data_IF_943911894117
#
_entry.id   IF_943911894117
#
_cell.length_a   1.000
_cell.length_b   1.000
_cell.length_c   1.000
_cell.angle_alpha   90.00
_cell.angle_beta   90.00
_cell.angle_gamma   90.00
#
_symmetry.space_group_name_H-M   'P 1'
#
loop_
_entity.id
_entity.type
_entity.pdbx_description
1 polymer ?
#
# COMPACT_ATOMS: atom_id res chain seq x y z
N UNK A 1 6.56 21.23 -6.32
CA UNK A 1 5.91 23.20 -5.84
C UNK A 1 4.71 23.02 -5.86
N UNK A 2 4.36 23.20 -5.12
CA UNK A 2 2.55 23.02 -5.24
C UNK A 2 1.37 22.37 -5.59
N UNK A 3 1.38 21.74 -4.93
CA UNK A 3 0.20 20.66 -4.90
C UNK A 3 -1.75 21.45 -4.47
N UNK A 4 -2.41 21.19 -5.61
CA UNK A 4 -3.79 21.74 -5.21
C UNK A 4 -4.35 20.78 -4.54
N UNK A 5 -4.00 20.82 -3.01
CA UNK A 5 -4.74 20.36 -2.24
C UNK A 5 -6.23 20.93 -1.97
N UNK A 6 -6.82 20.33 -2.47
CA UNK A 6 -8.72 20.10 -2.57
C UNK A 6 -9.13 20.61 -0.73
N UNK A 7 -9.73 21.74 -1.37
CA UNK A 7 -10.09 22.92 -0.68
C UNK A 7 -11.08 22.21 0.45
N UNK A 8 -12.22 21.41 0.40
CA UNK A 8 -12.95 20.54 1.13
C UNK A 8 -11.51 19.62 2.71
N UNK A 9 -10.08 19.01 2.10
CA UNK A 9 -9.33 19.21 2.99
C UNK A 9 -9.14 20.04 4.01
N UNK A 10 -8.73 21.41 3.72
CA UNK A 10 -8.35 22.48 4.43
C UNK A 10 -9.07 22.97 5.34
N UNK A 11 -10.92 22.65 5.36
CA UNK A 11 -11.47 23.10 5.85
C UNK A 11 -11.90 22.45 7.17
N UNK A 12 -11.49 20.82 6.64
CA UNK A 12 -12.00 19.79 7.60
C UNK A 12 -10.78 19.72 8.82
N UNK A 13 -9.53 20.44 8.28
CA UNK A 13 -8.83 19.89 9.09
C UNK A 13 -8.97 21.77 9.68
N UNK A 14 -8.66 22.32 9.49
CA UNK A 14 -9.28 23.52 10.46
C UNK A 14 -10.47 23.62 11.50
N UNK A 15 -11.32 22.83 11.24
CA UNK A 15 -12.27 22.14 12.07
C UNK A 15 -11.84 21.26 13.09
N UNK A 16 -11.44 20.31 12.93
CA UNK A 16 -10.73 19.51 13.79
C UNK A 16 -9.91 20.07 14.52
N UNK A 17 -8.76 20.85 14.07
CA UNK A 17 -8.30 21.85 14.88
C UNK A 17 -8.46 22.98 16.04
N UNK A 18 -9.94 23.21 15.35
CA UNK A 18 -10.89 24.45 16.54
C UNK A 18 -11.45 23.23 17.50
N UNK A 19 -12.00 22.40 17.27
CA UNK A 19 -12.32 21.05 18.27
C UNK A 19 -10.81 21.02 19.51
N UNK A 20 -9.99 20.84 18.88
CA UNK A 20 -9.02 20.41 20.02
C UNK A 20 -8.75 21.51 20.71
N UNK A 21 -8.84 22.85 20.55
CA UNK A 21 -8.70 23.96 21.28
C UNK A 21 -9.63 24.12 22.07
N UNK A 22 -10.57 24.13 21.82
CA UNK A 22 -12.42 23.99 22.62
C UNK A 22 -11.97 22.58 23.54
N UNK A 23 -11.48 20.92 23.50
CA UNK A 23 -11.45 20.29 24.45
C UNK A 23 -10.16 20.92 25.36
N UNK A 24 -8.97 21.91 25.22
CA UNK A 24 -8.27 22.06 25.82
C UNK A 24 -8.66 22.95 26.95
N UNK A 25 -8.86 24.01 26.44
CA UNK A 25 -9.92 24.78 27.14
C UNK A 25 -11.10 24.69 28.38
N UNK A 26 -11.83 23.37 27.69
CA UNK A 26 -12.69 23.06 28.57
C UNK A 26 -12.39 21.84 29.95
N UNK A 27 -11.22 21.07 29.37
CA UNK A 27 -10.17 20.28 30.44
C UNK A 27 -9.54 21.76 31.13
N UNK A 28 -8.84 22.78 31.05
CA UNK A 28 -8.64 23.51 31.93
C UNK A 28 -9.74 24.44 32.83
N UNK A 29 -10.61 24.65 32.53
CA UNK A 29 -12.04 24.86 32.96
C UNK A 29 -12.39 23.69 34.17
N UNK A 30 -12.71 22.60 33.78
CA UNK A 30 -12.76 21.80 34.93
C UNK A 30 -11.85 21.15 35.66
N UNK A 31 -10.40 21.33 35.06
CA UNK A 31 -9.46 21.74 36.41
C UNK A 31 -9.33 22.41 37.10
N UNK A 32 -9.71 24.09 36.71
CA UNK A 32 -9.56 25.02 37.21
C UNK A 32 -10.73 24.99 38.51
N UNK A 33 -11.62 24.74 38.30
CA UNK A 33 -13.04 24.37 39.42
C UNK A 33 -12.73 22.93 40.41
N UNK A 34 -12.44 21.68 39.70
CA UNK A 34 -11.79 21.23 40.86
C UNK A 34 -10.50 21.18 42.02
N UNK A 35 -9.50 22.26 41.23
CA UNK A 35 -8.67 22.49 42.51
C UNK A 35 -9.13 23.51 43.08
N UNK A 36 -10.07 24.13 42.79
CA UNK A 36 -10.82 25.59 43.72
C UNK A 36 -11.28 25.05 44.46
N UNK A 37 -12.39 24.27 43.97
CA UNK A 37 -13.40 23.44 45.31
C UNK A 37 -12.26 22.71 46.21
N UNK A 38 -11.10 22.01 45.90
CA UNK A 38 -10.48 21.08 46.62
C UNK A 38 -9.72 22.09 47.50
N UNK A 39 -9.52 23.31 47.48
CA UNK A 39 -8.38 23.77 48.24
C UNK A 39 -9.40 24.60 49.19
N UNK A 40 -10.59 24.49 48.81
CA UNK A 40 -11.95 25.30 49.78
C UNK A 40 -11.83 24.59 51.28
N UNK A 41 -11.62 23.21 50.57
CA UNK A 41 -12.11 22.01 51.96
C UNK A 41 -10.88 22.08 53.40
N UNK A 42 -9.49 22.75 52.39
CA UNK A 42 -8.35 22.92 53.75
C UNK A 42 -8.12 23.38 55.02
N UNK A 43 -9.52 24.33 55.32
CA UNK A 43 -9.66 24.57 56.53
C UNK A 43 -10.36 24.46 57.75
N UNK A 44 -11.36 23.77 57.40
CA UNK A 44 -13.19 23.35 58.01
C UNK A 44 -13.46 22.25 57.74
N UNK A 45 -12.83 21.07 58.06
CA UNK A 45 -13.01 19.51 57.61
C UNK A 45 -14.93 18.97 58.39
N UNK A 46 -14.50 19.99 59.48
CA UNK A 46 -16.13 18.61 60.10
C UNK A 46 -17.60 18.94 59.91
N UNK A 47 -17.78 19.79 58.03
CA UNK A 47 -18.92 19.92 57.52
C UNK A 47 -19.83 19.13 57.20
N UNK A 48 -20.68 18.62 56.63
CA UNK A 48 -20.88 17.65 55.95
C UNK A 48 -21.00 18.52 54.36
N UNK A 49 -21.07 19.63 54.55
CA UNK A 49 -21.71 19.82 52.81
C UNK A 49 -19.75 20.12 52.35
N UNK A 50 -18.70 20.26 53.31
CA UNK A 50 -17.17 20.80 52.46
C UNK A 50 -17.12 19.05 52.22
N UNK A 51 -17.56 18.38 52.59
CA UNK A 51 -17.09 16.53 52.25
C UNK A 51 -17.70 16.49 51.09
N UNK A 52 -18.93 17.02 50.52
CA UNK A 52 -19.34 17.46 49.20
C UNK A 52 -18.85 17.88 48.13
N UNK A 53 -17.93 19.19 48.30
CA UNK A 53 -16.92 20.00 47.44
C UNK A 53 -16.01 18.84 47.67
N UNK A 54 -15.32 18.54 48.44
CA UNK A 54 -13.95 17.69 47.89
C UNK A 54 -14.71 16.58 46.90
N UNK A 55 -15.59 15.62 46.73
CA UNK A 55 -15.57 14.69 46.13
C UNK A 55 -16.51 15.31 44.94
N UNK A 56 -16.84 16.28 44.98
CA UNK A 56 -17.28 16.89 43.45
C UNK A 56 -15.77 17.42 42.75
N UNK A 57 -14.92 18.20 43.80
CA UNK A 57 -13.88 18.46 43.31
C UNK A 57 -12.83 17.69 42.69
N UNK A 58 -12.68 16.47 43.39
CA UNK A 58 -11.73 15.13 42.85
C UNK A 58 -12.80 14.99 41.81
N UNK A 59 -13.97 14.62 41.87
CA UNK A 59 -14.89 13.64 40.76
C UNK A 59 -14.06 14.94 38.86
N UNK A 60 -14.53 16.30 39.94
CA UNK A 60 -13.66 17.24 38.37
C UNK A 60 -12.42 17.26 37.86
N UNK A 61 -11.93 17.12 38.53
CA UNK A 61 -10.43 16.67 38.34
C UNK A 61 -9.79 15.42 37.49
N UNK A 62 -10.85 14.40 38.34
CA UNK A 62 -10.47 12.72 37.62
C UNK A 62 -11.00 12.68 36.04
N UNK A 63 -12.43 13.79 35.85
CA UNK A 63 -12.91 13.76 34.44
C UNK A 63 -12.19 14.11 33.65
N UNK A 64 -11.64 15.44 34.23
CA UNK A 64 -10.86 16.33 33.10
C UNK A 64 -9.24 15.34 32.49
N UNK A 65 -8.79 14.64 33.77
CA UNK A 65 -7.89 13.76 33.27
C UNK A 65 -7.89 12.51 32.62
N UNK A 66 -9.42 11.83 32.75
CA UNK A 66 -9.78 10.95 31.68
C UNK A 66 -9.98 11.49 30.64
N UNK A 67 -10.18 12.67 30.49
CA UNK A 67 -10.88 13.36 29.15
C UNK A 67 -9.75 13.35 28.14
N UNK A 68 -8.63 14.21 29.05
CA UNK A 68 -7.38 14.09 28.44
C UNK A 68 -6.28 13.10 28.00
N UNK A 69 -6.55 11.76 28.57
CA UNK A 69 -6.20 10.48 28.56
C UNK A 69 -6.43 10.05 27.32
N UNK A 70 -7.93 10.30 27.67
CA UNK A 70 -8.73 9.42 26.35
C UNK A 70 -8.30 9.77 25.06
N UNK A 71 -8.27 11.63 25.32
CA UNK A 71 -7.60 12.57 23.60
C UNK A 71 -6.45 11.87 23.53
N UNK A 72 -5.22 11.68 24.31
CA UNK A 72 -4.02 11.50 23.93
C UNK A 72 -3.91 10.09 23.69
N UNK A 73 -4.70 9.02 24.07
CA UNK A 73 -4.06 7.67 23.80
C UNK A 73 -5.06 7.29 22.97
N UNK A 74 -6.06 7.85 22.14
CA UNK A 74 -7.21 7.67 21.17
C UNK A 74 -5.93 8.12 19.73
N UNK A 75 -4.99 8.95 19.63
CA UNK A 75 -4.16 9.46 18.69
C UNK A 75 -3.09 8.67 18.79
N UNK A 76 -2.68 8.47 19.97
CA UNK A 76 -1.12 7.37 19.63
C UNK A 76 -1.59 5.66 19.24
N UNK A 77 -2.78 5.35 19.82
CA UNK A 77 -2.56 3.86 19.54
C UNK A 77 -3.32 3.42 18.12
N UNK A 78 -3.21 4.59 16.98
CA UNK A 78 -3.17 4.05 15.88
C UNK A 78 -2.63 4.55 14.38
N UNK A 79 -1.91 4.41 14.09
CA UNK A 79 -1.39 4.52 12.96
C UNK A 79 -1.44 3.78 11.56
N UNK A 80 -1.78 4.75 10.59
CA UNK A 80 -2.35 4.02 9.21
C UNK A 80 -1.44 4.48 8.22
N UNK A 81 -0.56 4.22 7.41
CA UNK A 81 0.26 4.45 6.26
C UNK A 81 -0.29 3.91 5.36
N UNK A 82 -0.52 4.51 3.96
CA UNK A 82 -1.28 3.71 2.59
C UNK A 82 0.38 4.37 1.51
N UNK A 83 1.22 3.64 0.61
CA UNK A 83 1.85 3.67 -0.21
C UNK A 83 1.60 3.58 -1.63
N UNK A 84 1.29 4.30 -2.47
CA UNK A 84 0.16 3.88 -3.77
C UNK A 84 2.47 3.43 -4.55
N UNK A 85 1.82 2.41 -4.60
CA UNK A 85 2.98 1.53 -5.71
C UNK A 85 2.25 1.40 -7.02
N UNK A 86 3.51 1.25 -8.08
CA UNK A 86 3.15 0.69 -9.60
C UNK A 86 3.58 -0.77 -9.79
N UNK A 87 2.81 -1.70 -10.73
CA UNK A 87 3.63 -2.86 -11.24
C UNK A 87 3.31 -2.68 -12.86
N UNK A 88 3.56 -3.12 -13.64
CA UNK A 88 3.45 -2.91 -15.39
C UNK A 88 3.50 -4.15 -15.78
N UNK A 89 2.29 -4.68 -16.45
CA UNK A 89 2.17 -5.97 -16.96
C UNK A 89 2.26 -6.10 -18.57
N UNK A 90 2.45 -6.09 -19.19
CA UNK A 90 2.35 -6.82 -20.83
C UNK A 90 1.45 -7.72 -21.00
N UNK A 91 0.21 -7.24 -21.77
CA UNK A 91 -0.66 -7.84 -22.41
C UNK A 91 -0.65 -8.79 -23.27
N UNK A 92 0.59 -8.96 -24.14
CA UNK A 92 0.97 -9.56 -25.15
C UNK A 92 1.53 -10.84 -24.13
N UNK A 93 2.47 -11.30 -23.75
CA UNK A 93 3.37 -12.04 -22.78
C UNK A 93 2.79 -12.55 -22.04
N UNK A 94 1.41 -12.10 -21.42
CA UNK A 94 0.82 -12.37 -19.71
C UNK A 94 1.60 -12.33 -18.45
N UNK A 95 2.40 -11.24 -18.81
CA UNK A 95 3.74 -11.56 -17.42
C UNK A 95 4.10 -9.94 -16.95
N UNK A 96 4.54 -9.75 -15.88
CA UNK A 96 5.23 -8.88 -15.59
C UNK A 96 6.04 -8.76 -15.91
N UNK A 97 6.14 -7.26 -16.36
CA UNK A 97 7.79 -6.42 -16.16
C UNK A 97 8.23 -5.92 -15.13
N UNK A 98 9.76 -6.72 -14.84
CA UNK A 98 10.42 -5.95 -14.04
C UNK A 98 10.97 -4.36 -14.16
N UNK A 99 10.59 -3.39 -13.30
CA UNK A 99 11.11 -2.20 -13.15
C UNK A 99 12.42 -2.17 -12.66
N UNK A 100 13.77 -1.99 -13.09
CA UNK A 100 14.98 -2.15 -12.51
C UNK A 100 14.79 -0.70 -11.53
N UNK A 101 15.56 -1.49 -10.62
CA UNK A 101 15.60 -0.43 -9.08
C UNK A 101 14.58 -0.39 -8.51
N UNK A 102 13.37 -1.08 -8.87
CA UNK A 102 12.03 -0.67 -7.89
C UNK A 102 11.75 -1.99 -7.16
N UNK A 103 12.14 -2.06 -5.84
CA UNK A 103 11.97 -3.26 -4.82
C UNK A 103 10.79 -3.98 -5.46
N UNK A 104 9.50 -3.10 -5.43
CA UNK A 104 7.95 -4.04 -5.05
C UNK A 104 7.67 -4.75 -6.98
N UNK A 105 8.35 -4.18 -7.67
CA UNK A 105 8.21 -4.32 -8.85
C UNK A 105 8.78 -5.78 -9.01
N UNK A 106 10.08 -5.45 -8.73
CA UNK A 106 11.15 -6.64 -8.68
C UNK A 106 10.82 -7.61 -8.43
N UNK A 107 10.36 -7.82 -6.71
CA UNK A 107 10.15 -8.40 -6.02
C UNK A 107 8.24 -9.45 -6.59
N UNK A 108 7.63 -8.33 -7.09
CA UNK A 108 6.44 -9.09 -7.28
C UNK A 108 6.69 -10.66 -9.24
N UNK A 109 7.70 -9.45 -9.14
CA UNK A 109 8.16 -10.55 -10.37
C UNK A 109 8.76 -11.73 -10.01
N UNK A 110 9.32 -11.69 -9.31
CA UNK A 110 10.47 -12.71 -8.76
C UNK A 110 9.43 -14.13 -7.91
N UNK A 111 8.68 -13.67 -7.70
CA UNK A 111 8.08 -14.72 -6.43
C UNK A 111 6.66 -15.17 -7.77
N UNK A 112 6.23 -14.17 -8.70
CA UNK A 112 4.82 -14.66 -9.73
C UNK A 112 6.14 -15.93 -10.48
N UNK A 113 7.37 -15.60 -11.46
CA UNK A 113 7.63 -16.56 -12.12
C UNK A 113 8.41 -18.04 -11.41
N UNK A 114 9.00 -17.79 -10.08
CA UNK A 114 9.01 -19.32 -9.07
C UNK A 114 7.70 -19.45 -8.71
N UNK A 115 6.55 -19.38 -8.29
CA UNK A 115 5.51 -19.57 -8.11
C UNK A 115 4.79 -21.05 -9.54
N UNK A 116 4.74 -19.67 -10.42
CA UNK A 116 4.39 -20.95 -11.66
C UNK A 116 5.35 -21.56 -12.31
N UNK A 117 6.46 -21.26 -11.93
CA UNK A 117 7.43 -22.52 -12.06
C UNK A 117 7.46 -23.60 -11.75
N UNK A 118 7.20 -23.30 -9.99
CA UNK A 118 6.80 -24.88 -9.00
C UNK A 118 5.91 -25.31 -8.92
N UNK A 119 4.43 -24.45 -9.55
CA UNK A 119 3.11 -24.78 -9.03
C UNK A 119 2.07 -24.77 -10.57
N UNK A 120 2.06 -25.45 -11.25
CA UNK A 120 1.27 -25.88 -12.60
C UNK A 120 -0.38 -25.53 -12.06
N UNK A 121 -0.69 -25.46 -10.88
CA UNK A 121 -2.48 -24.96 -10.56
C UNK A 121 -2.48 -23.64 -10.68
N UNK A 122 -2.06 -23.08 -9.88
CA UNK A 122 -1.54 -22.20 -9.58
C UNK A 122 -1.53 -21.21 -11.13
N UNK A 123 -0.83 -21.64 -11.64
CA UNK A 123 -0.71 -21.17 -13.39
C UNK A 123 -1.81 -21.28 -14.13
N UNK A 124 -2.62 -22.43 -14.11
CA UNK A 124 -3.77 -22.44 -14.70
C UNK A 124 -4.53 -21.66 -14.17
N UNK A 125 -4.46 -20.84 -12.41
CA UNK A 125 -5.78 -20.47 -12.00
C UNK A 125 -5.38 -18.66 -12.54
N UNK A 126 -3.67 -18.53 -12.51
CA UNK A 126 -3.40 -17.01 -13.19
C UNK A 126 -4.31 -16.81 -13.98
N UNK A 127 -4.33 -17.76 -15.21
CA UNK A 127 -4.30 -17.74 -16.84
C UNK A 127 -6.27 -17.55 -16.70
N UNK A 128 -6.72 -17.59 -16.02
CA UNK A 128 -8.23 -17.30 -15.66
C UNK A 128 -8.22 -16.00 -14.77
N UNK A 129 -7.83 -15.77 -14.08
CA UNK A 129 -7.65 -14.51 -13.08
C UNK A 129 -6.98 -13.19 -14.35
N UNK A 130 -7.37 -12.74 -15.58
CA UNK A 130 -6.86 -11.86 -16.16
C UNK A 130 -7.18 -10.07 -15.81
N UNK A 131 -6.31 -9.26 -15.48
CA UNK A 131 -6.47 -8.20 -15.16
C UNK A 131 -7.35 -7.44 -15.98
N UNK A 132 -9.17 -7.31 -15.61
CA UNK A 132 -10.02 -6.46 -16.35
C UNK A 132 -9.66 -5.01 -16.35
N UNK A 133 -9.66 -4.35 -16.82
CA UNK A 133 -10.11 -2.90 -16.48
C UNK A 133 -11.50 -2.67 -15.68
N UNK A 134 -11.40 -2.02 -14.51
CA UNK A 134 -12.52 -1.96 -13.76
C UNK A 134 -13.81 -2.91 -13.38
N UNK A 135 -13.12 -3.83 -12.21
CA UNK A 135 -14.36 -4.50 -12.02
C UNK A 135 -13.86 -5.94 -11.19
N UNK A 136 -12.86 -6.31 -11.25
CA UNK A 136 -13.05 -7.51 -10.22
C UNK A 136 -11.19 -7.26 -9.39
N UNK A 137 -11.19 -7.34 -8.19
CA UNK A 137 -10.34 -7.81 -7.15
C UNK A 137 -9.65 -8.85 -7.83
N UNK A 138 -7.89 -8.19 -8.18
CA UNK A 138 -7.18 -9.73 -8.47
C UNK A 138 -6.82 -10.19 -7.47
N UNK A 139 -7.41 -11.28 -7.01
CA UNK A 139 -7.24 -11.70 -5.41
C UNK A 139 -5.93 -12.69 -5.52
N UNK A 140 -6.06 -13.23 -6.36
CA UNK A 140 -3.81 -14.00 -6.63
C UNK A 140 -2.77 -12.91 -6.68
N UNK A 141 -2.98 -11.61 -7.35
CA UNK A 141 -2.10 -10.70 -6.97
C UNK A 141 -2.19 -9.65 -5.59
N UNK A 142 -3.24 -9.79 -5.30
CA UNK A 142 -3.11 -9.47 -3.68
C UNK A 142 -2.50 -10.33 -2.81
N UNK A 143 -2.76 -11.72 -3.00
CA UNK A 143 -2.23 -12.89 -2.37
C UNK A 143 -0.38 -12.70 -2.10
N UNK A 144 -0.01 -12.69 -3.88
CA UNK A 144 1.33 -12.33 -4.01
C UNK A 144 1.87 -11.17 -3.46
N UNK A 145 1.54 -10.07 -3.71
CA UNK A 145 1.54 -8.84 -2.75
C UNK A 145 1.79 -8.76 -1.42
N UNK A 146 0.72 -9.21 -0.88
CA UNK A 146 0.64 -9.65 0.41
C UNK A 146 2.02 -10.50 1.07
N UNK A 147 2.02 -11.91 0.30
CA UNK A 147 2.71 -12.48 0.47
C UNK A 147 4.71 -11.91 0.60
N UNK A 148 4.49 -10.90 -0.35
CA UNK A 148 5.93 -10.00 -0.57
C UNK A 148 6.34 -8.68 0.39
N UNK A 149 5.33 -8.64 1.10
CA UNK A 149 5.68 -7.36 1.95
C UNK A 149 5.29 -8.59 3.45
N UNK A 150 5.04 -9.71 3.75
CA UNK A 150 5.22 -10.32 4.73
C UNK A 150 6.33 -10.55 5.08
N UNK A 151 7.25 -11.31 3.72
CA UNK A 151 8.77 -11.99 3.72
C UNK A 151 9.48 -10.65 3.98
N UNK A 152 9.09 -9.43 3.51
CA UNK A 152 9.87 -8.35 3.64
C UNK A 152 10.05 -7.64 5.24
N UNK A 153 8.98 -8.05 5.87
CA UNK A 153 8.39 -7.70 6.96
C UNK A 153 9.44 -9.34 8.13
N UNK A 154 9.57 -10.30 7.31
CA UNK A 154 10.36 -11.72 7.86
C UNK A 154 12.05 -11.28 7.58
N UNK A 155 12.32 -10.81 6.80
CA UNK A 155 13.94 -10.25 6.82
C UNK A 155 13.99 -8.73 7.41
N UNK A 156 13.58 -7.75 7.15
CA UNK A 156 13.51 -6.74 8.29
C UNK A 156 13.72 -7.05 9.49
N UNK A 157 12.87 -7.70 10.57
CA UNK A 157 12.56 -8.54 12.04
C UNK A 157 14.02 -9.20 11.88
N UNK A 158 14.10 -10.06 11.40
CA UNK A 158 15.69 -11.06 11.22
C UNK A 158 16.45 -10.51 11.34
N UNK A 159 16.92 -9.26 10.57
CA UNK A 159 18.25 -8.30 10.77
C UNK A 159 17.81 -7.46 12.49
N UNK A 160 16.52 -7.16 12.61
CA UNK A 160 16.53 -6.63 13.78
C UNK A 160 17.02 -7.20 15.31
N UNK A 161 16.72 -8.45 14.74
CA UNK A 161 16.46 -9.46 16.25
C UNK A 161 17.90 -10.09 16.50
N UNK A 162 18.62 -9.93 15.02
CA UNK A 162 19.70 -10.68 15.17
C UNK A 162 21.57 -10.11 15.99
N UNK A 163 20.72 -9.14 16.96
CA UNK A 163 21.73 -8.35 17.95
C UNK A 163 21.24 -9.25 19.63
N UNK A 164 22.52 -9.13 19.65
CA UNK A 164 23.27 -9.93 21.22
C UNK A 164 22.04 -9.14 22.60
N UNK A 165 21.43 -7.86 22.43
CA UNK A 165 21.57 -7.16 23.51
C UNK A 165 19.89 -7.81 23.48
N UNK A 166 18.90 -8.84 22.56
CA UNK A 166 18.10 -8.68 22.72
C UNK A 166 18.11 -10.68 23.08
N UNK A 167 17.20 -10.77 24.25
CA UNK A 167 17.18 -12.03 24.76
C UNK A 167 16.16 -13.08 24.12
N UNK A 168 16.83 -14.60 23.83
CA UNK A 168 16.20 -15.49 22.90
C UNK A 168 15.04 -16.04 23.61
N UNK A 169 14.91 -16.33 24.90
CA UNK A 169 13.58 -16.32 25.63
C UNK A 169 12.51 -15.36 25.92
N UNK A 170 12.86 -14.38 24.85
CA UNK A 170 11.28 -13.72 24.52
C UNK A 170 11.16 -13.25 23.02
N UNK A 171 11.83 -14.17 22.70
CA UNK A 171 11.71 -13.82 21.33
C UNK A 171 10.49 -15.56 20.99
N UNK A 172 10.30 -15.85 20.02
CA UNK A 172 10.10 -17.08 19.16
C UNK A 172 9.93 -17.18 17.62
N UNK A 173 10.15 -17.72 16.82
CA UNK A 173 10.74 -18.13 15.45
C UNK A 173 9.23 -18.56 15.10
N UNK A 174 8.41 -18.18 14.37
CA UNK A 174 7.54 -19.14 13.51
C UNK A 174 7.99 -19.48 11.95
N UNK A 175 7.24 -20.35 12.01
CA UNK A 175 7.81 -21.00 10.89
C UNK A 175 6.23 -21.77 10.28
N UNK A 176 6.21 -22.80 9.43
CA UNK A 176 4.99 -23.34 8.37
C UNK A 176 4.36 -23.73 9.81
N UNK A 177 5.16 -24.51 10.56
CA UNK A 177 4.08 -25.25 11.11
C UNK A 177 3.40 -24.37 12.66
N UNK A 178 3.81 -23.45 12.72
CA UNK A 178 3.35 -22.60 13.81
C UNK A 178 2.34 -21.32 13.07
N UNK A 179 2.05 -21.32 11.46
CA UNK A 179 1.12 -21.01 11.18
C UNK A 179 -0.25 -21.48 10.90
N UNK A 180 -0.99 -20.97 11.41
CA UNK A 180 -2.85 -21.48 11.17
C UNK A 180 -3.46 -21.71 9.57
N UNK A 181 -3.96 -22.73 9.81
CA UNK A 181 -4.74 -23.00 8.64
C UNK A 181 -5.14 -21.83 7.41
N UNK A 182 -6.04 -20.84 8.80
CA UNK A 182 -6.64 -19.65 7.91
C UNK A 182 -5.83 -19.01 7.72
N UNK A 183 -4.29 -18.76 7.84
CA UNK A 183 -2.87 -18.11 7.37
C UNK A 183 -2.44 -18.59 6.18
N UNK A 184 -2.65 -19.90 5.89
CA UNK A 184 -2.41 -21.00 4.97
C UNK A 184 -3.43 -20.68 3.46
N UNK A 185 -4.59 -20.05 3.94
CA UNK A 185 -4.99 -19.54 2.90
C UNK A 185 -4.70 -18.99 1.58
N UNK A 186 -3.59 -17.70 1.84
CA UNK A 186 -3.04 -17.50 0.52
C UNK A 186 -2.07 -18.43 0.28
N UNK A 187 -2.08 -18.83 -0.97
CA UNK A 187 -1.58 -19.74 -1.72
C UNK A 187 -0.06 -19.15 -1.97
N UNK A 188 0.04 -18.31 -2.01
CA UNK A 188 2.15 -17.86 -2.39
C UNK A 188 2.69 -18.17 -0.48
N UNK A 189 1.95 -17.83 0.31
CA UNK A 189 2.34 -18.18 1.72
C UNK A 189 2.63 -19.95 1.66
N UNK A 190 1.48 -20.13 1.30
CA UNK A 190 1.26 -21.70 1.34
C UNK A 190 1.99 -22.72 0.97
N UNK A 191 2.82 -21.99 -0.74
CA UNK A 191 4.13 -22.56 -1.45
C UNK A 191 5.45 -22.40 -0.59
N UNK A 192 5.31 -21.27 -0.50
CA UNK A 192 6.76 -20.67 -0.10
C UNK A 192 7.30 -21.26 1.33
N UNK A 193 6.46 -21.00 2.06
CA UNK A 193 6.80 -21.88 3.27
C UNK A 193 6.43 -23.49 3.35
N UNK A 194 6.96 -23.94 2.29
CA UNK A 194 6.58 -25.92 1.96
C UNK A 194 8.17 -26.26 2.71
N UNK A 195 8.54 -27.11 3.01
CA UNK A 195 9.89 -27.60 3.96
C UNK A 195 10.37 -27.36 2.22
N UNK A 196 11.91 -27.70 1.88
CA UNK A 196 12.57 -27.72 0.63
C UNK A 196 11.66 -29.33 0.03
N UNK A 197 12.06 -30.05 0.58
CA UNK A 197 12.44 -31.58 0.29
C UNK A 197 11.06 -32.10 0.18
N UNK A 198 9.56 -31.34 0.15
CA UNK A 198 8.81 -31.12 -0.06
C UNK A 198 7.89 -30.34 -1.14
N UNK A 199 8.58 -29.97 -2.05
CA UNK A 199 8.71 -29.07 -3.18
C UNK A 199 9.57 -29.65 -4.54
N UNK A 200 8.63 -29.38 -5.39
CA UNK A 200 9.03 -30.42 -6.50
C UNK A 200 10.39 -30.46 -7.04
N UNK A 201 11.05 -28.85 -7.46
CA UNK A 201 11.78 -28.87 -8.36
C UNK A 201 12.95 -28.85 -7.02
N UNK A 202 13.02 -28.96 -5.64
CA UNK A 202 14.15 -29.09 -5.00
C UNK A 202 14.57 -30.34 -4.80
N UNK A 203 13.59 -31.41 -4.78
CA UNK A 203 13.70 -33.13 -4.79
C UNK A 203 15.53 -33.47 -4.99
N UNK A 204 15.45 -33.58 -5.94
CA UNK A 204 16.97 -33.81 -6.79
C UNK A 204 17.73 -33.26 -5.93
N UNK A 205 17.59 -32.24 -5.38
CA UNK A 205 18.96 -31.33 -4.71
C UNK A 205 19.03 -31.73 -3.59
N UNK A 206 18.27 -31.64 -2.82
CA UNK A 206 17.92 -32.77 -1.31
C UNK A 206 18.69 -33.82 -1.27
N UNK A 207 18.32 -34.91 -2.15
CA UNK A 207 18.68 -36.12 -2.07
C UNK A 207 20.22 -35.91 -2.16
N UNK A 208 20.67 -35.31 -3.29
CA UNK A 208 22.34 -35.46 -3.47
C UNK A 208 22.83 -34.53 -2.47
N UNK A 209 22.67 -33.07 -1.34
CA UNK A 209 22.76 -32.71 -0.05
C UNK A 209 23.45 -33.72 0.64
N UNK A 210 22.43 -34.58 1.04
CA UNK A 210 22.63 -35.75 2.14
C UNK A 210 24.12 -35.88 2.94
N UNK A 211 24.95 -35.67 1.79
CA UNK A 211 26.17 -35.72 2.23
C UNK A 211 27.09 -34.70 2.43
N UNK A 212 26.46 -33.39 2.71
CA UNK A 212 27.08 -32.07 2.36
C UNK A 212 27.18 -31.78 3.85
N UNK A 213 27.99 -32.06 4.80
CA UNK A 213 28.43 -31.23 6.31
C UNK A 213 27.03 -30.71 6.97
N UNK A 214 28.01 -30.22 8.29
CA UNK A 214 26.72 -29.83 9.06
C UNK A 214 26.42 -28.03 9.01
N UNK A 215 25.15 -28.25 7.78
CA UNK A 215 24.64 -26.70 7.28
C UNK A 215 23.41 -26.99 7.43
N UNK A 216 22.61 -25.66 7.75
CA UNK A 216 21.59 -25.52 7.23
C UNK A 216 20.76 -24.60 5.81
N UNK A 217 20.21 -25.14 5.02
CA UNK A 217 19.84 -24.74 4.08
C UNK A 217 19.12 -23.24 4.00
N UNK A 218 19.06 -22.41 3.90
CA UNK A 218 18.15 -21.27 4.40
C UNK A 218 17.87 -20.45 3.36
N UNK A 219 18.50 -21.18 1.74
CA UNK A 219 17.69 -20.16 0.30
C UNK A 219 18.64 -21.60 -0.48
N UNK A 220 17.90 -21.60 -1.63
CA UNK A 220 18.28 -22.10 -2.74
C UNK A 220 17.47 -22.05 -4.25
N UNK A 221 17.85 -21.75 -5.22
CA UNK A 221 17.53 -22.21 -6.65
C UNK A 221 17.55 -23.38 -7.18
N UNK A 222 16.31 -23.37 -8.05
CA UNK A 222 16.39 -24.59 -9.06
C UNK A 222 14.83 -24.78 -10.13
N UNK A 223 15.46 -24.89 -11.35
CA UNK A 223 14.37 -24.80 -12.22
C UNK A 223 13.33 -23.63 -12.74
N UNK A 224 14.13 -22.55 -12.15
CA UNK A 224 13.33 -20.91 -11.80
C UNK A 224 12.45 -21.25 -10.72
N UNK A 225 12.12 -22.01 -10.08
CA UNK A 225 11.47 -22.04 -8.35
C UNK A 225 12.59 -21.56 -7.52
N UNK A 226 12.57 -20.84 -6.35
CA UNK A 226 13.30 -19.90 -5.22
C UNK A 226 12.38 -20.71 -4.23
N UNK A 227 13.99 -21.44 -3.05
CA UNK A 227 13.34 -21.71 -1.85
C UNK A 227 14.41 -21.02 -1.18
N UNK A 228 13.34 -19.91 -0.09
CA UNK A 228 13.69 -19.32 1.07
C UNK A 228 13.24 -20.26 1.72
N UNK A 229 13.92 -20.07 3.13
CA UNK A 229 13.56 -20.76 4.23
C UNK A 229 12.62 -19.86 4.91
N UNK A 230 11.19 -19.92 4.91
CA UNK A 230 10.43 -18.75 6.25
C UNK A 230 10.66 -18.75 7.21
N UNK A 231 11.09 -17.88 7.98
CA UNK A 231 11.14 -17.81 9.45
C UNK A 231 10.72 -16.49 9.58
N UNK A 232 10.02 -16.22 10.73
CA UNK A 232 9.45 -14.50 11.10
C UNK A 232 9.69 -14.94 12.66
N UNK A 233 10.71 -13.92 13.04
CA UNK A 233 10.69 -13.54 14.70
C UNK A 233 10.42 -12.57 15.00
N UNK A 234 9.39 -12.91 15.73
CA UNK A 234 8.19 -12.54 16.75
C UNK A 234 8.46 -12.41 18.38
N UNK A 235 8.56 -11.57 19.12
CA UNK A 235 7.88 -11.58 20.61
C UNK A 235 7.29 -12.68 21.20
N UNK A 236 7.82 -13.29 22.06
CA UNK A 236 6.40 -14.57 22.58
C UNK A 236 4.82 -14.28 22.56
N UNK A 237 4.44 -15.38 22.05
CA UNK A 237 2.98 -14.94 22.01
C UNK A 237 2.42 -14.45 21.56
N UNK A 238 3.37 -14.02 20.24
CA UNK A 238 2.21 -13.27 19.11
C UNK A 238 1.91 -14.67 18.26
N UNK A 239 0.70 -13.67 17.53
CA UNK A 239 -0.17 -14.86 16.37
C UNK A 239 -0.44 -14.25 14.89
N UNK A 240 -0.46 -14.57 14.05
CA UNK A 240 -0.60 -14.45 12.61
C UNK A 240 -2.31 -14.73 12.04
N UNK A 241 -2.56 -13.87 11.86
CA UNK A 241 -4.02 -14.35 11.23
C UNK A 241 -4.15 -13.81 9.71
N UNK A 242 -5.30 -13.98 8.95
CA UNK A 242 -5.31 -13.71 7.80
C UNK A 242 -6.74 -13.18 7.69
N UNK A 243 -6.87 -11.82 7.64
CA UNK A 243 -8.26 -11.06 7.26
C UNK A 243 -8.95 -11.58 6.02
N UNK A 244 -10.62 -11.56 6.16
CA UNK A 244 -11.03 -11.43 5.28
C UNK A 244 -10.59 -11.05 3.60
N UNK A 245 -10.32 -9.85 3.66
CA UNK A 245 -9.92 -8.71 2.40
C UNK A 245 -8.42 -8.91 2.20
N UNK A 246 -7.67 -10.22 2.83
CA UNK A 246 -6.80 -10.66 2.56
C UNK A 246 -5.16 -10.11 3.01
N UNK A 247 -5.65 -9.28 4.06
CA UNK A 247 -4.72 -8.47 4.55
C UNK A 247 -3.96 -9.51 6.06
N UNK A 248 -3.25 -9.53 6.32
CA UNK A 248 -2.21 -10.61 6.95
C UNK A 248 -2.00 -9.28 8.44
N UNK A 249 -2.60 -10.40 9.63
CA UNK A 249 -2.41 -9.42 10.92
C UNK A 249 -1.36 -10.19 11.84
N UNK A 250 -0.45 -9.75 11.93
CA UNK A 250 0.22 -10.01 12.87
C UNK A 250 -0.40 -9.55 14.68
N UNK A 251 -0.63 -10.09 14.99
CA UNK A 251 -0.65 -9.70 16.84
C UNK A 251 0.02 -9.92 18.04
N UNK A 252 0.55 -8.61 18.50
CA UNK A 252 1.26 -9.25 19.47
C UNK A 252 0.84 -8.57 21.44
N UNK A 253 1.92 -8.92 22.12
CA UNK A 253 1.20 -8.41 23.68
C UNK A 253 0.70 -6.87 23.38
N UNK A 254 1.28 -6.21 22.65
CA UNK A 254 1.02 -4.40 22.85
C UNK A 254 1.10 -3.67 21.06
N UNK A 255 1.34 -4.50 20.27
CA UNK A 255 0.93 -3.79 19.00
C UNK A 255 0.31 -5.37 18.18
N UNK A 256 -1.05 -4.51 17.34
CA UNK A 256 -1.41 -5.40 16.34
C UNK A 256 -0.91 -4.68 14.82
N UNK A 257 -0.36 -5.55 14.17
CA UNK A 257 -0.17 -4.51 12.83
C UNK A 257 -0.95 -5.69 11.62
N UNK A 258 -1.20 -4.58 10.93
CA UNK A 258 -1.75 -5.26 9.74
C UNK A 258 -1.28 -4.84 8.53
N UNK A 259 -0.49 -5.28 7.60
CA UNK A 259 -0.22 -5.95 6.22
C UNK A 259 -1.18 -5.48 5.36
N UNK A 260 -1.46 -5.32 4.55
CA UNK A 260 -2.73 -4.78 3.51
C UNK A 260 -2.51 -4.19 2.10
N UNK A 261 -2.84 -5.07 0.83
CA UNK A 261 -2.66 -4.46 -0.22
C UNK A 261 -4.08 -4.32 -0.93
N UNK A 262 -4.52 -3.55 -1.33
CA UNK A 262 -5.67 -3.29 -2.51
C UNK A 262 -5.21 -2.91 -3.70
N UNK A 263 -6.19 -3.84 -4.38
CA UNK A 263 -5.94 -2.78 -6.01
C UNK A 263 -7.09 -3.50 -6.28
N UNK A 264 -7.55 -2.22 -7.15
CA UNK A 264 -8.94 -2.46 -8.05
C UNK A 264 -9.09 -2.12 -9.58
N UNK A 265 -7.54 -2.43 -9.93
CA UNK A 265 -7.49 -2.36 -11.61
C UNK A 265 -7.47 -1.03 -12.11
N UNK A 266 -7.05 0.07 -11.57
CA UNK A 266 -6.75 1.35 -11.85
C UNK A 266 -5.52 1.62 -12.72
N UNK A 267 -5.41 2.20 -13.53
CA UNK A 267 -4.22 2.26 -14.56
C UNK A 267 -3.68 3.43 -13.65
N UNK A 268 -2.00 3.84 -13.67
CA UNK A 268 -1.91 4.46 -13.52
C UNK A 268 -0.56 5.29 -14.90
N UNK A 269 -1.12 6.91 -14.99
CA UNK A 269 0.29 7.26 -15.63
C UNK A 269 1.70 7.73 -15.01
N UNK A 270 2.87 6.90 -15.28
CA UNK A 270 4.05 7.05 -15.59
C UNK A 270 4.08 8.21 -16.14
N UNK A 271 5.22 9.18 -15.49
CA UNK A 271 5.92 10.25 -16.25
C UNK A 271 6.20 10.06 -17.77
N UNK A 272 6.20 10.98 -18.28
CA UNK A 272 6.62 11.21 -20.02
C UNK A 272 7.41 10.28 -20.22
N UNK A 273 7.59 9.71 -21.00
CA UNK A 273 8.51 8.64 -22.05
C UNK A 273 9.22 8.24 -21.05
N UNK A 274 8.71 7.79 -20.21
CA UNK A 274 9.11 6.61 -18.83
C UNK A 274 9.50 5.20 -19.39
N UNK A 275 8.43 4.74 -19.75
CA UNK A 275 8.12 3.64 -20.21
C UNK A 275 8.81 3.52 -21.46
N UNK A 276 9.27 4.06 -22.41
CA UNK A 276 10.24 4.03 -23.29
C UNK A 276 11.73 4.14 -23.04
N UNK A 277 11.91 5.19 -22.39
CA UNK A 277 13.63 5.36 -21.87
C UNK A 277 14.10 4.68 -20.32
N UNK A 278 13.54 4.48 -19.92
CA UNK A 278 13.66 3.55 -18.46
C UNK A 278 13.19 2.28 -18.78
N UNK A 279 12.13 1.87 -19.00
CA UNK A 279 11.79 0.45 -19.07
C UNK A 279 12.33 -0.51 -20.81
N UNK A 280 12.61 0.78 -21.68
CA UNK A 280 13.07 0.01 -23.21
C UNK A 280 11.94 -0.48 -23.60
N UNK A 281 11.01 -0.05 -23.55
CA UNK A 281 9.54 -0.23 -24.06
C UNK A 281 9.04 0.09 -25.28
N UNK A 282 9.41 -0.25 -26.62
CA UNK A 282 9.10 0.50 -28.13
C UNK A 282 8.01 0.90 -27.95
N UNK A 283 7.05 -0.24 -27.60
CA UNK A 283 5.51 -0.41 -27.80
C UNK A 283 4.60 -0.02 -26.95
N UNK A 284 5.03 1.37 -26.32
CA UNK A 284 4.36 1.35 -24.90
C UNK A 284 2.43 0.99 -24.50
N UNK A 285 1.54 0.91 -25.34
CA UNK A 285 0.38 0.65 -25.50
C UNK A 285 -0.17 -1.09 -25.59
N UNK A 286 1.03 -1.99 -25.53
CA UNK A 286 1.08 -2.99 -24.74
C UNK A 286 1.07 -3.50 -23.01
N UNK A 287 1.82 -2.19 -22.67
CA UNK A 287 2.30 -2.30 -20.88
C UNK A 287 0.95 -1.70 -20.30
N UNK A 288 0.56 -2.31 -19.88
CA UNK A 288 -0.63 -1.74 -18.77
C UNK A 288 0.44 -1.25 -17.29
N UNK A 289 -0.17 -0.27 -17.36
CA UNK A 289 0.80 0.04 -15.55
C UNK A 289 -0.56 -0.07 -14.57
N UNK A 290 -0.43 -0.33 -13.85
CA UNK A 290 -1.48 -0.25 -12.74
C UNK A 290 -0.70 0.05 -11.13
N UNK A 291 -2.04 0.67 -10.28
CA UNK A 291 -1.56 1.58 -9.29
C UNK A 291 -2.18 0.08 -8.63
N UNK A 292 -1.19 -0.04 -7.38
CA UNK A 292 -1.51 -0.50 -6.03
C UNK A 292 -1.41 -0.02 -4.90
N UNK A 293 -2.78 -0.20 -3.79
CA UNK A 293 -2.31 0.43 -2.56
C UNK A 293 -1.89 -0.74 -1.53
N UNK A 294 -0.54 -0.16 -1.06
CA UNK A 294 -0.22 -1.19 0.42
C UNK A 294 -0.70 -0.43 1.40
N UNK A 295 -0.99 -0.62 1.84
CA UNK A 295 -1.42 -0.41 3.67
C UNK A 295 -0.65 -1.19 4.69
N UNK A 296 -0.21 -0.37 5.76
CA UNK A 296 0.44 -0.72 7.02
C UNK A 296 -0.32 0.03 8.25
N UNK A 297 -1.00 -0.82 8.89
CA UNK A 297 -1.77 -0.17 10.12
C UNK A 297 -1.05 -0.79 11.21
N UNK A 298 -0.76 -0.17 12.31
CA UNK A 298 -0.54 -0.33 13.47
C UNK A 298 -1.11 0.26 14.75
N UNK A 299 -1.71 -0.79 15.83
CA UNK A 299 -2.43 -0.58 16.39
C UNK A 299 -2.08 -0.63 17.88
N UNK A 300 -1.85 -0.18 18.47
CA UNK A 300 -1.26 -0.32 20.01
C UNK A 300 -2.50 -0.22 21.07
N UNK A 301 -2.19 -1.15 21.72
CA UNK A 301 -2.85 -1.68 23.22
C UNK A 301 -2.86 -0.43 24.27
N UNK A 302 -3.64 0.15 24.80
CA UNK A 302 -3.99 0.57 25.89
C UNK A 302 -3.11 0.47 27.32
N UNK A 303 -3.33 -0.57 27.52
CA UNK A 303 -2.40 -0.88 29.10
C UNK A 303 -1.30 -0.87 28.84
N UNK A 304 -0.54 -1.86 28.02
CA UNK A 304 1.02 -1.76 27.67
C UNK A 304 1.70 -0.86 27.68
N UNK A 305 0.98 0.49 26.66
CA UNK A 305 1.28 2.28 27.01
C UNK A 305 1.76 2.21 28.22
N UNK A 306 1.50 2.03 29.10
CA UNK A 306 1.90 2.30 30.49
C UNK A 306 3.26 1.88 31.38
N UNK A 307 3.65 0.30 30.50
CA UNK A 307 4.43 -0.35 30.90
C UNK A 307 6.07 0.46 30.63
N UNK A 308 6.92 0.32 31.62
CA UNK A 308 8.36 1.38 30.82
C UNK A 308 9.01 0.30 30.18
N UNK A 309 8.98 -0.94 30.76
CA UNK A 309 9.89 -2.19 30.37
C UNK A 309 9.20 -3.08 29.20
N UNK A 310 10.02 -3.22 27.85
CA UNK A 310 10.13 -4.21 26.76
C UNK A 310 9.50 -3.72 25.18
N UNK A 311 9.58 -2.39 25.49
CA UNK A 311 9.41 -1.71 23.99
C UNK A 311 10.50 -1.68 22.67
N UNK A 312 11.41 -1.95 23.93
CA UNK A 312 13.00 -2.37 22.92
C UNK A 312 12.25 -3.64 21.87
N UNK A 313 11.32 -4.42 22.03
CA UNK A 313 11.06 -5.73 21.33
C UNK A 313 10.06 -4.57 19.79
N UNK A 314 9.44 -3.39 19.87
CA UNK A 314 8.68 -2.57 18.55
C UNK A 314 9.23 -1.64 18.27
N UNK A 315 10.64 -1.68 18.66
CA UNK A 315 11.31 0.17 17.50
C UNK A 315 11.60 -0.19 16.33
N UNK A 316 11.84 -1.75 15.78
CA UNK A 316 11.82 -1.93 14.33
C UNK A 316 10.67 -1.44 13.44
N UNK A 317 9.20 -0.77 14.47
CA UNK A 317 8.36 -0.28 13.41
C UNK A 317 8.15 0.50 12.78
N UNK A 318 9.08 1.64 13.55
CA UNK A 318 9.30 3.25 12.74
C UNK A 318 10.69 2.67 11.47
N UNK A 319 11.31 2.01 11.72
CA UNK A 319 12.12 2.02 10.95
C UNK A 319 11.55 0.70 9.13
N UNK A 320 10.46 0.28 9.73
CA UNK A 320 10.05 -1.13 8.67
C UNK A 320 8.97 -0.21 8.03
N UNK A 321 8.48 0.95 8.70
CA UNK A 321 7.39 1.65 7.78
C UNK A 321 8.44 2.64 6.63
N UNK A 322 9.30 3.06 7.71
CA UNK A 322 10.26 3.85 6.12
C UNK A 322 10.83 3.02 5.36
N UNK A 323 11.60 1.66 5.59
CA UNK A 323 11.76 0.38 4.47
C UNK A 323 10.66 0.50 3.04
N UNK A 324 9.46 0.07 3.80
CA UNK A 324 8.48 0.14 2.88
C UNK A 324 7.86 1.01 2.19
N UNK A 325 8.21 2.39 2.92
CA UNK A 325 7.76 3.42 1.98
C UNK A 325 8.54 3.67 0.77
N UNK A 326 10.04 3.81 1.46
CA UNK A 326 11.39 3.66 0.27
C UNK A 326 11.24 2.73 -0.53
N UNK A 327 10.47 1.39 -0.58
CA UNK A 327 10.61 0.28 -1.22
C UNK A 327 9.18 -0.26 -2.35
N UNK A 328 8.29 0.72 -1.65
CA UNK A 328 6.91 0.60 -2.86
C UNK A 328 6.40 1.82 -3.16
N UNK A 329 6.96 3.21 -2.68
CA UNK A 329 6.41 4.50 -3.05
C UNK A 329 6.35 4.65 -4.32
N UNK A 330 5.60 5.08 -5.41
CA UNK A 330 5.82 5.10 -6.49
C UNK A 330 6.83 6.47 -6.47
N UNK A 331 6.69 7.71 -5.77
CA UNK A 331 6.77 8.88 -5.85
C UNK A 331 8.61 8.92 -5.13
N UNK A 332 8.41 7.70 -4.49
CA UNK A 332 9.68 7.88 -3.84
C UNK A 332 10.67 7.16 -4.29
N UNK A 333 10.80 6.14 -5.23
CA UNK A 333 11.03 5.79 -6.67
C UNK A 333 11.76 6.71 -7.21
N UNK A 334 10.78 7.00 -8.10
CA UNK A 334 10.94 8.04 -9.48
C UNK A 334 11.87 9.37 -8.99
N UNK A 335 11.83 9.60 -7.88
CA UNK A 335 12.63 10.47 -7.03
C UNK A 335 13.54 9.80 -6.96
N UNK A 336 14.00 8.99 -5.97
CA UNK A 336 15.53 8.33 -6.01
C UNK A 336 16.72 7.61 -7.22
N UNK A 337 16.09 7.53 -8.54
CA UNK A 337 16.31 7.08 -9.74
C UNK A 337 16.87 8.69 -10.19
N UNK A 338 16.42 9.95 -9.87
CA UNK A 338 16.66 11.24 -10.32
C UNK A 338 15.68 11.67 -11.85
N UNK A 339 14.58 10.66 -11.86
CA UNK A 339 13.74 10.84 -13.27
C UNK A 339 13.80 12.09 -14.09
N UNK A 340 13.14 12.92 -13.06
CA UNK A 340 12.77 14.12 -13.53
C UNK A 340 14.11 15.00 -13.87
N UNK A 341 15.50 15.10 -13.73
CA UNK A 341 16.79 15.30 -13.88
C UNK A 341 17.26 14.64 -15.26
N UNK A 342 16.54 12.90 -15.25
CA UNK A 342 17.54 12.74 -16.52
C UNK A 342 16.43 13.01 -17.71
N UNK A 343 15.59 13.12 -17.34
CA UNK A 343 14.39 13.30 -18.59
C UNK A 343 14.67 14.62 -19.31
N UNK A 344 15.21 15.84 -18.47
CA UNK A 344 15.39 16.93 -18.47
C UNK A 344 16.83 16.98 -19.51
N UNK A 345 17.20 16.63 -18.70
CA UNK A 345 18.81 16.33 -19.46
C UNK A 345 18.81 15.55 -20.97
N UNK A 346 18.12 14.42 -20.65
CA UNK A 346 18.05 13.93 -22.34
C UNK A 346 17.27 14.77 -22.89
N UNK A 347 16.11 15.19 -22.59
CA UNK A 347 15.51 16.34 -23.56
C UNK A 347 16.49 17.75 -24.13
N UNK A 348 17.01 18.14 -22.95
CA UNK A 348 18.17 19.18 -23.57
C UNK A 348 19.35 18.71 -24.81
N UNK A 349 19.65 17.37 -24.39
CA UNK A 349 20.56 16.32 -25.59
C UNK A 349 19.80 16.02 -27.07
N UNK A 350 18.79 15.74 -27.15
CA UNK A 350 18.03 15.39 -28.02
C UNK A 350 17.00 16.52 -28.30
N UNK A 351 17.13 17.83 -28.56
CA UNK A 351 16.44 18.77 -29.12
C UNK A 351 15.36 18.30 -30.95
N UNK A 352 15.61 17.35 -31.43
CA UNK A 352 14.56 17.16 -32.66
C UNK A 352 13.11 16.56 -31.79
N UNK A 353 13.35 16.15 -30.96
CA UNK A 353 11.68 15.90 -30.07
C UNK A 353 11.13 16.70 -29.61
N UNK A 354 11.62 18.05 -29.86
CA UNK A 354 10.90 19.15 -29.94
C UNK A 354 10.36 19.77 -30.93
N UNK A 355 10.14 19.12 -32.36
CA UNK A 355 9.70 19.81 -33.57
C UNK A 355 8.52 18.31 -33.99
N UNK A 356 9.12 17.66 -33.31
CA UNK A 356 7.52 16.71 -33.44
C UNK A 356 6.14 17.36 -33.09
N UNK A 357 6.07 17.57 -31.68
CA UNK A 357 5.28 18.02 -31.20
C UNK A 357 4.85 19.56 -31.72
N UNK A 358 5.80 20.37 -32.21
CA UNK A 358 5.41 21.81 -33.00
C UNK A 358 4.54 21.42 -34.22
N UNK A 359 5.21 20.55 -34.52
CA UNK A 359 4.20 20.03 -36.45
C UNK A 359 2.91 19.51 -36.27
N UNK A 360 2.81 18.63 -35.26
CA UNK A 360 1.12 18.39 -34.92
C UNK A 360 0.25 19.55 -34.33
N UNK A 361 0.98 20.77 -33.75
CA UNK A 361 -0.30 21.93 -33.46
C UNK A 361 -0.51 23.32 -34.93
N UNK A 362 0.74 22.64 -35.93
CA UNK A 362 0.87 23.93 -37.25
C UNK A 362 -0.11 23.30 -38.14
N UNK A 363 -0.08 21.71 -38.14
CA UNK A 363 -0.40 21.33 -39.44
C UNK A 363 -2.43 21.80 -39.72
N UNK A 364 -2.94 22.51 -38.76
CA UNK A 364 -4.50 22.66 -38.91
C UNK A 364 -4.38 24.33 -39.45
N UNK A 365 -3.62 25.08 -39.56
CA UNK A 365 -3.42 26.42 -39.77
C UNK A 365 -3.25 26.80 -41.25
N UNK A 366 -2.26 25.50 -42.00
CA UNK A 366 -2.07 26.47 -43.45
C UNK A 366 -2.47 25.77 -44.76
N UNK A 367 -3.79 26.39 -45.05
CA UNK A 367 -4.37 26.36 -46.45
C UNK A 367 -5.56 27.78 -46.14
N UNK A 368 -5.68 28.74 -46.96
CA UNK A 368 -4.92 29.52 -48.13
C UNK A 368 -4.90 30.74 -48.20
N UNK A 369 -4.21 32.13 -48.21
CA UNK A 369 -5.04 33.54 -48.64
C UNK A 369 -5.09 33.05 -50.14
N UNK A 370 -5.73 33.77 -50.87
CA UNK A 370 -6.60 33.61 -51.72
C UNK A 370 -5.94 35.27 -52.91
N UNK A 371 -6.59 35.23 -54.28
CA UNK A 371 -7.25 36.48 -54.41
C UNK A 371 -8.16 36.35 -55.75
N UNK A 372 -8.58 37.29 -56.41
CA UNK A 372 -10.28 37.51 -57.15
C UNK A 372 -10.08 37.26 -58.56
N UNK A 373 -11.13 37.38 -59.06
CA UNK A 373 -11.87 37.99 -60.30
C UNK A 373 -12.90 37.10 -60.47
N UNK A 374 -13.88 38.38 -60.74
CA UNK A 374 -15.51 38.40 -61.05
C UNK A 374 -15.86 37.86 -62.49
N UNK A 375 -16.78 37.20 -62.80
CA UNK A 375 -18.12 37.76 -63.08
C UNK A 375 -19.04 37.13 -63.55
N UNK A 376 -20.73 37.34 -63.12
CA UNK A 376 -21.90 37.84 -63.47
C UNK A 376 -22.49 35.69 -63.40
N UNK A 377 -23.73 36.20 -63.08
CA UNK A 377 -25.00 36.01 -63.64
C UNK A 377 -25.81 34.52 -63.59
N UNK A 378 -27.21 35.00 -62.96
CA UNK A 378 -28.55 34.26 -63.27
C UNK A 378 -28.80 32.65 -63.23
N UNK A 379 -29.96 32.86 -62.58
CA UNK A 379 -31.38 31.51 -62.44
C UNK A 379 -31.51 31.13 -60.63
N UNK A 380 -32.12 31.08 -60.07
CA UNK A 380 -33.35 30.35 -60.42
C UNK A 380 -33.43 28.94 -60.28
N UNK A 381 -34.15 28.31 -59.13
CA UNK A 381 -35.46 28.50 -58.60
C UNK A 381 -35.32 27.49 -57.29
N UNK A 382 -36.51 27.81 -56.79
CA UNK A 382 -37.41 27.09 -55.60
C UNK A 382 -37.77 25.77 -56.09
N UNK A 383 -37.89 24.86 -55.60
CA UNK A 383 -39.13 24.18 -55.50
C UNK A 383 -39.26 23.37 -54.02
N UNK A 384 -40.76 23.08 -53.87
CA UNK A 384 -40.42 22.54 -52.81
C UNK A 384 -40.90 20.72 -52.26
N UNK A 385 -40.75 20.53 -51.41
CA UNK A 385 -41.83 18.83 -50.58
C UNK A 385 -42.44 18.38 -51.85
N UNK A 386 -42.40 16.89 -51.05
CA UNK A 386 -43.26 16.32 -50.65
C UNK A 386 -43.01 14.95 -49.53
N UNK A 387 -44.08 14.85 -48.61
CA UNK A 387 -44.47 13.88 -47.81
C UNK A 387 -44.51 12.45 -48.57
N UNK A 388 -44.11 11.27 -47.55
CA UNK A 388 -45.01 10.27 -47.38
C UNK A 388 -44.28 9.31 -45.94
N UNK A 389 -45.62 9.09 -45.50
CA UNK A 389 -45.81 8.42 -44.21
C UNK A 389 -45.47 6.97 -43.83
N UNK A 390 -44.63 6.36 -42.88
CA UNK A 390 -44.94 4.84 -42.15
C UNK A 390 -45.56 3.74 -42.88
N UNK A 391 -45.59 2.51 -41.95
CA UNK A 391 -44.87 2.00 -40.89
C UNK A 391 -44.49 0.41 -41.60
N UNK A 392 -44.03 -0.15 -40.37
CA UNK A 392 -44.42 -1.56 -39.94
C UNK A 392 -43.05 -3.22 -39.77
N UNK A 393 -43.08 -3.61 -38.96
CA UNK A 393 -42.57 -5.05 -38.95
C UNK A 393 -41.42 -5.06 -37.58
N UNK A 394 -41.11 -5.24 -36.40
CA UNK A 394 -41.60 -6.16 -35.74
C UNK A 394 -41.03 -8.45 -36.54
N UNK A 395 -40.15 -8.45 -35.66
CA UNK A 395 -39.34 -9.59 -35.40
C UNK A 395 -38.36 -9.59 -34.35
N UNK A 396 -38.13 -10.08 -33.32
CA UNK A 396 -38.63 -11.64 -32.96
C UNK A 396 -37.29 -12.58 -33.41
N UNK A 397 -36.67 -12.51 -32.29
CA UNK A 397 -36.15 -14.35 -31.93
C UNK A 397 -34.77 -14.12 -30.93
N UNK A 398 -35.09 -15.15 -30.03
CA UNK A 398 -34.07 -15.60 -28.99
C UNK A 398 -32.49 -14.79 -28.41
#
# INVERSE_FOLDING_TARGET
MAEMDDGKGLIRKVFRQRAEVVKIVLVAVLLSIGVNLIAQFTWDWAKPHKQAMLVVGLFLCVLAVAILAVNLFSKITKVRSVFEGIFVYDEKSDAFVSVDRYWFSHEICRYYDAAIAEDLALKARWENCRFELFGKRNDMFVELATYALLNQLSVHLSDYFNDTSFEDESLEVFQRDDLTKDVLKNEFLALFSKPMEKRAPFVKQTLAEKDTGPGEVIASFSDGAIYEKFRLVLPKGSRLTLRDDGAICVKTRRLDLVLGVRFIGTQSLLPSEFQRLYLGVEQPIHHSVYEVDVSIEASFRLLPLLAKKGWRYYFWLESFFEDIRSKVSREHFLKSIGWQTAYTTYRLMNPETRNDQRESCTSDQEEKPGKAETDTSTGSDIDSAERKRSPDSNDGCE
#
